data_IF_866280394552
#
_entry.id   IF_866280394552
#
_cell.length_a   1.000
_cell.length_b   1.000
_cell.length_c   1.000
_cell.angle_alpha   90.00
_cell.angle_beta   90.00
_cell.angle_gamma   90.00
#
_symmetry.space_group_name_H-M   'P 1'
#
loop_
_entity.id
_entity.type
_entity.pdbx_description
1 polymer ?
#
# COMPACT_ATOMS: atom_id res chain seq x y z
N UNK A 1 18.61 -14.20 5.22
CA UNK A 1 17.73 -12.47 4.14
C UNK A 1 16.74 -12.68 4.68
N UNK A 2 16.10 -11.38 4.48
CA UNK A 2 14.55 -11.14 4.90
C UNK A 2 14.09 -11.71 3.18
N UNK A 3 13.52 -12.81 2.81
CA UNK A 3 12.80 -13.30 2.05
C UNK A 3 11.23 -12.86 1.78
N UNK A 4 10.35 -12.63 2.79
CA UNK A 4 9.16 -12.71 2.77
C UNK A 4 8.55 -11.61 4.00
N UNK A 5 8.36 -10.06 2.96
CA UNK A 5 7.71 -9.47 3.85
C UNK A 5 6.12 -9.08 3.34
N UNK A 6 5.31 -9.03 4.62
CA UNK A 6 4.23 -8.77 4.88
C UNK A 6 3.64 -7.13 4.56
N UNK A 7 2.85 -6.60 3.68
CA UNK A 7 2.45 -5.19 3.70
C UNK A 7 1.03 -5.14 4.22
N UNK A 8 0.91 -4.47 5.11
CA UNK A 8 -0.74 -4.35 5.70
C UNK A 8 -1.16 -2.72 4.84
N UNK A 9 -2.42 -2.94 4.19
CA UNK A 9 -3.02 -1.30 3.94
C UNK A 9 -4.46 -1.87 3.55
N UNK A 10 -5.31 -1.63 4.30
CA UNK A 10 -6.63 -1.92 4.40
C UNK A 10 -7.21 -1.11 3.90
N UNK A 11 -7.60 -0.07 3.98
CA UNK A 11 -7.77 1.67 3.46
C UNK A 11 -7.20 2.49 3.32
N UNK A 12 -8.22 3.80 2.81
CA UNK A 12 -8.95 3.79 1.77
C UNK A 12 -8.37 3.71 0.43
N UNK A 13 -9.12 3.43 -0.43
CA UNK A 13 -9.21 2.82 -1.98
C UNK A 13 -7.90 4.20 -2.48
N UNK A 14 -7.81 5.48 -2.29
CA UNK A 14 -7.39 6.21 -3.06
C UNK A 14 -5.24 5.76 -2.04
N UNK A 15 -5.56 5.92 -0.66
CA UNK A 15 -4.49 5.30 -0.51
C UNK A 15 -4.07 4.04 -0.63
N UNK A 16 -4.96 2.97 -0.98
CA UNK A 16 -4.37 1.55 -1.48
C UNK A 16 -4.13 2.09 -2.59
N UNK A 17 -4.71 2.83 -3.53
CA UNK A 17 -3.81 2.99 -5.01
C UNK A 17 -2.26 3.66 -4.94
N UNK A 18 -2.05 4.15 -4.20
CA UNK A 18 -0.66 5.23 -3.83
C UNK A 18 0.46 3.72 -3.59
N UNK A 19 -0.04 2.60 -2.46
CA UNK A 19 0.72 2.03 -2.24
C UNK A 19 1.55 1.03 -3.80
N UNK A 20 0.58 1.40 -4.72
CA UNK A 20 1.03 0.38 -5.59
C UNK A 20 2.11 0.67 -6.74
N UNK A 21 2.45 2.23 -7.00
CA UNK A 21 3.89 2.77 -7.62
C UNK A 21 5.36 2.28 -6.51
N UNK A 22 4.85 2.47 -5.23
CA UNK A 22 5.98 1.84 -4.59
C UNK A 22 6.45 0.59 -4.43
N UNK A 23 4.73 0.10 -4.32
CA UNK A 23 5.28 -1.69 -4.40
C UNK A 23 5.92 -2.84 -6.04
N UNK A 24 5.27 -2.07 -7.16
CA UNK A 24 6.24 -2.16 -8.49
C UNK A 24 7.66 -1.73 -8.17
N UNK A 25 7.93 -0.53 -7.59
CA UNK A 25 9.32 0.01 -7.75
C UNK A 25 9.74 -1.06 -6.99
N UNK A 26 9.21 -1.00 -5.92
CA UNK A 26 10.35 -2.52 -4.63
C UNK A 26 10.07 -4.06 -5.61
N UNK A 27 9.33 -4.07 -6.31
CA UNK A 27 9.14 -5.39 -6.90
C UNK A 27 10.41 -5.62 -8.01
N UNK A 28 10.53 -4.84 -8.80
CA UNK A 28 11.50 -4.48 -9.85
C UNK A 28 12.73 -4.68 -9.04
N UNK A 29 13.13 -4.09 -8.04
CA UNK A 29 14.53 -3.68 -7.53
C UNK A 29 15.30 -4.92 -6.40
N UNK A 30 13.80 -5.54 -5.76
CA UNK A 30 14.07 -6.87 -4.98
C UNK A 30 13.10 -7.96 -5.68
N UNK A 31 13.54 -8.79 -6.65
CA UNK A 31 12.74 -9.15 -7.50
C UNK A 31 12.39 -10.77 -6.69
N UNK A 32 14.01 -11.04 -6.09
CA UNK A 32 13.95 -12.00 -4.79
C UNK A 32 13.31 -11.96 -3.55
N UNK A 33 12.72 -11.22 -3.55
CA UNK A 33 11.55 -10.99 -2.47
C UNK A 33 10.25 -10.95 -2.48
N UNK A 34 9.40 -11.71 -1.97
CA UNK A 34 8.13 -12.36 -1.66
C UNK A 34 7.01 -10.63 -0.98
N UNK A 35 6.39 -10.95 -1.60
CA UNK A 35 5.35 -9.45 -0.58
C UNK A 35 4.34 -10.37 -0.75
N UNK A 36 3.56 -10.24 0.23
CA UNK A 36 1.91 -10.23 0.41
C UNK A 36 1.33 -9.41 1.11
N UNK A 37 0.55 -8.91 0.37
CA UNK A 37 -0.26 -7.21 0.76
C UNK A 37 -1.41 -8.20 1.35
N UNK A 38 -1.86 -7.56 2.32
CA UNK A 38 -3.21 -7.65 3.35
C UNK A 38 -3.92 -6.51 3.02
N UNK A 39 -5.25 -6.70 2.24
CA UNK A 39 -6.18 -5.83 2.09
C UNK A 39 -7.44 -6.30 1.61
N UNK A 40 -8.58 -5.19 1.90
CA UNK A 40 -9.83 -5.95 1.81
C UNK A 40 -9.96 -6.79 0.04
N UNK A 41 -10.49 -7.84 -0.12
CA UNK A 41 -11.18 -8.50 -1.68
C UNK A 41 -11.12 -7.18 -2.74
N UNK A 42 -12.03 -6.31 -2.26
CA UNK A 42 -12.53 -5.02 -3.33
C UNK A 42 -11.39 -4.72 -4.07
N UNK A 43 -9.70 -4.62 -3.33
CA UNK A 43 -8.68 -3.89 -4.16
C UNK A 43 -7.67 -4.84 -4.23
N UNK A 44 -8.30 -6.38 -4.53
CA UNK A 44 -7.46 -7.17 -5.30
C UNK A 44 -7.17 -6.60 -6.69
N UNK A 45 -7.73 -6.39 -7.67
CA UNK A 45 -6.86 -5.24 -8.73
C UNK A 45 -5.99 -4.66 -9.10
N UNK A 46 -5.81 -3.93 -7.98
CA UNK A 46 -4.31 -2.91 -7.79
C UNK A 46 -3.42 -3.49 -7.83
N UNK A 47 -3.19 -4.94 -7.60
CA UNK A 47 -2.14 -5.64 -7.36
C UNK A 47 -2.04 -7.27 -8.32
N UNK A 48 -2.62 -7.43 -8.97
CA UNK A 48 -2.41 -8.30 -9.76
C UNK A 48 -1.92 -8.54 -11.06
N UNK A 49 -1.24 -7.42 -11.22
CA UNK A 49 -0.17 -6.86 -12.64
C UNK A 49 1.22 -6.87 -12.03
N UNK A 50 1.68 -7.00 -10.47
CA UNK A 50 3.11 -6.84 -9.95
C UNK A 50 3.35 -8.35 -9.57
N UNK A 51 4.64 -8.29 -10.06
CA UNK A 51 5.66 -10.07 -9.97
C UNK A 51 5.79 -9.90 -8.42
N UNK A 52 5.75 -11.08 -8.21
CA UNK A 52 6.60 -11.25 -6.89
C UNK A 52 5.62 -11.00 -5.68
N UNK A 53 3.99 -10.33 -5.94
CA UNK A 53 3.39 -9.87 -4.91
C UNK A 53 2.09 -10.36 -4.91
N UNK A 54 1.65 -11.29 -3.81
CA UNK A 54 0.52 -12.00 -3.64
C UNK A 54 -0.25 -11.44 -2.57
N UNK A 55 -1.49 -11.80 -2.90
CA UNK A 55 -2.98 -10.69 -2.45
C UNK A 55 -3.78 -11.67 -1.52
N UNK A 56 -3.68 -11.17 -0.23
CA UNK A 56 -4.35 -11.68 0.84
C UNK A 56 -5.51 -10.92 1.18
N UNK A 57 -6.74 -11.53 0.98
CA UNK A 57 -8.08 -11.36 1.06
C UNK A 57 -8.47 -10.89 2.94
N UNK A 58 -8.48 -9.95 3.48
CA UNK A 58 -9.17 -9.95 5.06
C UNK A 58 -10.91 -9.94 4.97
N UNK A 59 -11.14 -10.68 5.96
CA UNK A 59 -12.64 -10.44 5.71
C UNK A 59 -12.82 -9.35 7.09
N UNK A 60 -13.17 -8.62 6.99
CA UNK A 60 -13.37 -8.01 8.17
C UNK A 60 -14.73 -7.95 8.76
N UNK A 61 -16.11 -8.53 8.05
CA UNK A 61 -17.40 -8.91 8.05
C UNK A 61 -17.49 -9.86 9.21
N UNK A 62 -16.67 -10.88 9.14
CA UNK A 62 -16.74 -12.64 9.58
C UNK A 62 -15.50 -12.76 10.19
N UNK A 63 -15.00 -13.89 9.34
CA UNK A 63 -13.82 -14.08 10.07
C UNK A 63 -12.70 -13.73 11.00
N UNK A 64 -12.07 -12.31 9.96
CA UNK A 64 -11.47 -11.62 11.12
C UNK A 64 -12.35 -9.75 11.73
N UNK A 65 -13.07 -10.75 12.52
CA UNK A 65 -13.86 -9.41 12.90
C UNK A 65 -13.97 -9.55 14.56
N UNK A 66 -13.70 -7.99 14.96
CA UNK A 66 -13.39 -7.66 16.20
C UNK A 66 -11.88 -8.56 16.46
N UNK A 67 -11.37 -7.95 17.83
CA UNK A 67 -10.32 -8.43 18.46
C UNK A 67 -9.95 -10.29 18.13
N UNK A 68 -10.65 -11.02 18.52
CA UNK A 68 -10.88 -12.57 18.18
C UNK A 68 -10.55 -12.98 17.14
N UNK A 69 -10.87 -11.56 15.99
CA UNK A 69 -10.77 -11.60 14.58
C UNK A 69 -9.58 -11.40 13.99
N UNK A 70 -8.91 -10.46 15.27
CA UNK A 70 -7.27 -10.03 14.29
C UNK A 70 -6.18 -11.49 14.60
N UNK A 71 -6.48 -11.94 16.17
CA UNK A 71 -5.69 -13.35 16.48
C UNK A 71 -5.90 -14.01 15.40
N UNK A 72 -7.22 -14.57 14.75
CA UNK A 72 -7.57 -15.30 13.70
C UNK A 72 -6.33 -15.05 12.52
N UNK A 73 -6.63 -13.66 11.92
CA UNK A 73 -6.04 -13.14 11.29
C UNK A 73 -3.98 -13.60 11.07
N UNK A 74 -3.78 -12.71 12.39
CA UNK A 74 -2.30 -13.53 12.77
C UNK A 74 -1.80 -15.02 12.41
N UNK A 75 -2.96 -15.91 12.87
CA UNK A 75 -2.45 -16.70 13.09
C UNK A 75 -2.58 -17.61 11.53
N UNK A 76 -3.34 -17.01 10.59
CA UNK A 76 -3.61 -17.14 9.27
C UNK A 76 -2.15 -16.61 8.51
N UNK A 77 -2.00 -14.97 8.68
CA UNK A 77 -1.01 -14.55 7.99
C UNK A 77 0.77 -15.14 8.39
N UNK A 78 0.89 -15.94 9.50
CA UNK A 78 1.71 -16.68 10.61
C UNK A 78 2.06 -17.66 9.48
N UNK A 79 1.13 -18.98 9.00
CA UNK A 79 1.68 -20.17 7.91
C UNK A 79 2.17 -19.51 6.94
N UNK A 80 2.41 -17.91 6.29
CA UNK A 80 2.73 -17.84 5.46
C UNK A 80 4.06 -17.67 5.24
N UNK A 81 5.57 -18.23 6.38
CA UNK A 81 6.51 -18.00 6.89
C UNK A 81 7.10 -16.40 6.22
N UNK A 82 6.31 -15.02 7.55
CA UNK A 82 6.24 -14.15 6.82
C UNK A 82 7.99 -13.47 7.65
N UNK A 83 8.83 -13.04 7.27
CA UNK A 83 9.80 -12.77 8.04
C UNK A 83 9.92 -11.04 8.41
N UNK A 84 9.25 -10.15 7.83
CA UNK A 84 9.02 -8.75 8.22
C UNK A 84 7.86 -8.07 8.30
N UNK A 85 7.37 -7.48 8.53
CA UNK A 85 5.86 -6.81 8.41
C UNK A 85 6.40 -5.07 7.88
N UNK A 86 5.55 -4.55 7.19
CA UNK A 86 5.81 -3.55 6.55
C UNK A 86 4.16 -2.58 6.61
N UNK A 87 4.27 -1.88 7.66
CA UNK A 87 2.45 -1.74 8.34
C UNK A 87 2.13 -0.17 7.61
N UNK A 88 1.84 -0.26 6.35
CA UNK A 88 1.57 1.15 5.51
C UNK A 88 -0.05 1.59 5.91
N UNK A 89 -0.78 0.79 6.71
CA UNK A 89 -1.54 1.44 7.60
C UNK A 89 -1.83 2.18 8.40
N UNK A 90 -1.03 1.53 9.26
CA UNK A 90 -0.98 2.22 10.81
C UNK A 90 -1.82 2.62 11.80
N UNK A 91 -2.95 2.06 11.86
CA UNK A 91 -4.32 1.74 12.64
C UNK A 91 -4.30 0.75 13.21
N UNK A 92 -5.68 1.24 14.10
CA UNK A 92 -5.32 0.33 15.93
C UNK A 92 -5.55 -1.01 15.46
N UNK A 93 -5.97 -1.36 14.17
CA UNK A 93 -6.23 -3.40 13.60
C UNK A 93 -4.54 -3.59 12.97
N UNK A 94 -3.99 -3.01 12.52
CA UNK A 94 -2.58 -2.96 12.12
C UNK A 94 -1.36 -3.11 12.94
N UNK A 95 -1.88 -2.47 13.73
CA UNK A 95 -0.94 -2.29 14.71
C UNK A 95 -1.08 -3.65 15.91
N UNK A 96 -2.48 -3.88 15.99
CA UNK A 96 -2.21 -5.13 16.64
C UNK A 96 -1.13 -6.52 16.10
N UNK A 97 -1.86 -6.65 15.01
CA UNK A 97 -1.21 -7.58 14.03
C UNK A 97 0.56 -7.50 13.92
N UNK A 98 1.08 -6.05 13.68
CA UNK A 98 2.20 -5.77 13.48
C UNK A 98 3.10 -6.30 14.93
N UNK A 99 1.99 -5.72 16.10
CA UNK A 99 2.47 -6.25 17.64
C UNK A 99 2.96 -7.54 17.53
N UNK A 100 1.85 -8.40 17.04
CA UNK A 100 1.56 -10.03 17.63
C UNK A 100 3.48 -10.44 16.65
N UNK A 101 3.77 -10.25 15.74
CA UNK A 101 4.65 -10.47 14.37
C UNK A 101 6.10 -9.84 15.25
N UNK A 102 5.74 -8.59 16.14
CA UNK A 102 7.20 -8.10 16.65
C UNK A 102 7.14 -8.82 18.08
N UNK A 103 6.59 -9.55 18.51
CA UNK A 103 5.99 -10.45 19.89
C UNK A 103 6.99 -12.07 19.80
N UNK A 104 6.94 -12.46 18.32
CA UNK A 104 7.62 -13.31 17.87
C UNK A 104 8.66 -13.42 17.57
N UNK A 105 9.47 -12.07 17.47
CA UNK A 105 10.91 -11.58 16.58
C UNK A 105 10.95 -11.59 15.29
N UNK A 106 9.86 -11.22 15.24
CA UNK A 106 9.28 -10.36 13.41
C UNK A 106 10.22 -9.05 13.12
N UNK A 107 11.19 -8.98 12.62
CA UNK A 107 11.49 -7.63 11.89
C UNK A 107 10.02 -7.01 11.73
N UNK A 108 9.85 -5.26 12.01
CA UNK A 108 8.61 -4.56 11.78
C UNK A 108 8.71 -3.00 11.72
N UNK A 109 7.79 -2.35 10.54
CA UNK A 109 8.44 -1.10 10.49
C UNK A 109 6.69 -0.87 9.83
N UNK A 110 6.70 0.95 10.57
CA UNK A 110 5.50 1.58 9.98
C UNK A 110 5.65 2.62 9.84
N UNK A 111 4.57 3.38 8.83
CA UNK A 111 4.49 4.50 8.24
C UNK A 111 4.17 5.64 8.91
N UNK A 112 4.84 6.48 9.08
CA UNK A 112 4.67 7.46 9.73
C UNK A 112 4.14 8.80 8.98
N UNK A 113 2.38 8.64 9.56
CA UNK A 113 1.28 9.26 9.25
C UNK A 113 1.53 11.56 9.39
N UNK A 114 2.92 11.57 9.78
CA UNK A 114 3.18 12.88 9.90
C UNK A 114 2.07 13.85 10.68
N UNK A 115 1.75 13.12 11.37
CA UNK A 115 0.34 14.06 12.49
C UNK A 115 1.15 14.90 13.00
N UNK A 116 2.35 15.28 13.31
CA UNK A 116 3.57 16.31 14.31
C UNK A 116 3.60 17.18 13.03
N UNK A 117 3.82 16.77 12.05
CA UNK A 117 4.07 17.86 10.78
C UNK A 117 2.68 18.50 10.16
N UNK A 118 1.59 17.73 10.48
CA UNK A 118 0.34 18.87 10.37
C UNK A 118 0.17 19.32 11.12
N UNK A 119 0.34 19.07 12.74
CA UNK A 119 -0.08 19.49 13.55
C UNK A 119 0.71 21.17 13.84
N UNK A 120 2.03 21.56 13.27
CA UNK A 120 3.01 21.96 13.30
C UNK A 120 2.58 22.83 12.09
N UNK A 121 2.20 22.75 11.22
CA UNK A 121 1.09 23.48 10.11
C UNK A 121 -0.43 24.01 10.27
N UNK A 122 -0.56 23.68 11.63
CA UNK A 122 -2.09 24.63 11.39
C UNK A 122 -1.24 25.28 12.79
N UNK A 123 -0.32 25.75 13.48
CA UNK A 123 -0.01 26.50 14.10
C UNK A 123 -0.30 27.56 13.68
N UNK A 124 -0.93 29.03 14.49
CA UNK A 124 -1.11 30.50 13.74
C UNK A 124 -0.15 31.19 13.25
N UNK A 125 0.85 31.06 14.43
CA UNK A 125 2.46 31.06 14.62
C UNK A 125 3.23 31.20 13.59
N UNK A 126 2.93 30.28 12.39
CA UNK A 126 4.40 29.80 11.41
C UNK A 126 4.26 30.96 10.45
N UNK A 127 5.37 31.44 10.25
CA UNK A 127 5.53 32.20 9.09
C UNK A 127 6.21 31.63 7.75
N UNK A 128 6.58 30.16 7.51
CA UNK A 128 6.89 29.73 6.42
C UNK A 128 6.14 28.30 6.56
N UNK A 129 5.86 27.77 5.33
CA UNK A 129 5.03 26.97 5.55
C UNK A 129 6.26 25.83 4.36
N UNK A 130 6.74 24.85 4.99
CA UNK A 130 7.37 23.63 4.45
C UNK A 130 6.82 22.79 3.97
N UNK A 131 6.99 22.00 2.68
CA UNK A 131 6.05 20.97 2.35
C UNK A 131 6.52 20.01 3.46
N UNK A 132 5.15 19.25 3.19
CA UNK A 132 5.46 17.74 4.22
C UNK A 132 5.68 17.15 3.04
N UNK A 133 6.47 15.61 3.66
CA UNK A 133 6.91 14.49 2.77
C UNK A 133 5.72 13.64 2.05
N UNK A 134 5.65 13.51 0.99
CA UNK A 134 4.64 12.66 0.28
C UNK A 134 4.22 11.47 0.66
N UNK A 135 3.23 10.60 0.75
CA UNK A 135 2.52 9.02 1.27
C UNK A 135 3.66 8.32 0.40
N UNK A 136 4.17 8.65 -1.03
CA UNK A 136 5.15 7.69 -1.52
C UNK A 136 6.40 7.71 -0.59
N UNK A 137 6.80 8.81 -0.23
CA UNK A 137 8.72 8.78 0.42
C UNK A 137 8.31 8.44 1.86
N UNK A 138 6.99 8.39 2.76
CA UNK A 138 6.97 7.84 3.95
C UNK A 138 6.72 6.77 3.69
N UNK A 139 6.01 5.75 2.23
CA UNK A 139 6.02 4.31 2.30
C UNK A 139 7.70 3.49 1.84
N UNK A 140 8.12 4.72 0.91
CA UNK A 140 10.22 4.16 0.96
C UNK A 140 10.61 4.39 2.11
N UNK A 141 10.22 5.08 3.11
CA UNK A 141 11.59 5.29 4.45
C UNK A 141 10.62 4.12 5.23
N UNK A 142 9.53 3.40 4.87
CA UNK A 142 9.14 2.30 5.93
C UNK A 142 9.78 0.75 5.15
N UNK A 143 9.89 1.13 4.02
CA UNK A 143 10.75 -0.06 3.50
C UNK A 143 12.43 -0.28 4.00
N UNK A 144 12.60 1.12 3.67
CA UNK A 144 14.32 1.38 4.02
C UNK A 144 14.47 1.13 6.12
N UNK A 145 13.62 0.96 6.84
CA UNK A 145 13.84 0.89 7.94
C UNK A 145 13.75 -1.09 8.29
N UNK A 146 13.31 -1.86 6.90
CA UNK A 146 13.32 -3.19 6.83
C UNK A 146 14.45 -3.57 6.61
N UNK A 147 15.55 -2.46 5.63
CA UNK A 147 16.48 -2.79 5.32
C UNK A 147 16.52 -2.53 3.31
N UNK A 148 15.38 -2.21 3.21
CA UNK A 148 15.25 -2.51 1.20
C UNK A 148 15.10 -1.09 0.86
N UNK A 149 15.59 0.22 0.77
CA UNK A 149 15.28 1.10 0.60
C UNK A 149 15.09 1.49 -0.86
N UNK A 150 14.02 1.84 -1.23
CA UNK A 150 13.42 1.95 -2.65
C UNK A 150 13.68 3.62 -3.59
N UNK A 151 14.20 3.10 -4.39
CA UNK A 151 14.08 4.68 -5.33
C UNK A 151 12.73 4.85 -6.32
N UNK A 152 12.32 6.03 -6.26
CA UNK A 152 10.95 6.28 -7.16
C UNK A 152 11.42 6.98 -8.17
N UNK A 153 12.48 7.64 -8.26
CA UNK A 153 12.85 8.53 -9.44
C UNK A 153 12.58 8.00 -11.11
N UNK A 154 12.72 6.46 -11.56
CA UNK A 154 12.82 6.16 -12.30
C UNK A 154 10.87 5.23 -12.37
N UNK A 155 9.96 5.79 -12.13
CA UNK A 155 8.93 5.04 -11.83
C UNK A 155 8.28 4.38 -13.60
N UNK A 156 8.32 2.89 -12.91
CA UNK A 156 7.59 2.01 -14.10
C UNK A 156 6.01 2.24 -13.75
N UNK A 157 5.14 3.09 -14.82
CA UNK A 157 3.94 2.88 -15.10
C UNK A 157 3.37 1.85 -16.08
N UNK A 158 2.46 0.82 -15.14
CA UNK A 158 1.66 -0.24 -16.01
C UNK A 158 1.14 0.06 -17.51
N UNK A 159 1.35 -0.40 -18.31
CA UNK A 159 0.72 -0.76 -19.46
C UNK A 159 -0.41 -0.47 -19.43
N UNK A 160 -1.07 0.95 -20.10
CA UNK A 160 -2.55 1.11 -20.31
C UNK A 160 -3.93 0.10 -20.42
N UNK A 161 -4.83 0.26 -19.80
CA UNK A 161 -5.71 -1.31 -20.05
C UNK A 161 -6.59 -0.68 -21.16
N UNK A 162 -7.12 -1.54 -21.87
CA UNK A 162 -7.83 -1.89 -22.87
C UNK A 162 -8.87 -1.54 -22.53
N UNK A 163 -9.66 -0.91 -22.82
CA UNK A 163 -11.28 -0.62 -22.38
C UNK A 163 -12.27 -1.62 -23.07
N UNK A 164 -12.69 -1.74 -22.70
CA UNK A 164 -13.99 -3.17 -22.89
C UNK A 164 -15.10 -2.10 -23.64
N UNK A 165 -15.45 -2.98 -24.49
CA UNK A 165 -16.44 -2.80 -25.92
C UNK A 165 -17.98 -2.01 -24.84
N UNK A 166 -17.97 -2.65 -23.68
CA UNK A 166 -19.03 -2.40 -22.80
C UNK A 166 -18.35 -0.79 -22.09
N UNK A 167 -17.42 -0.78 -21.88
CA UNK A 167 -17.41 0.33 -21.45
C UNK A 167 -17.00 1.65 -21.92
N UNK A 168 -16.31 1.40 -23.69
CA UNK A 168 -16.54 2.44 -24.66
C UNK A 168 -17.57 2.60 -25.16
N UNK A 169 -18.97 1.81 -25.18
CA UNK A 169 -20.63 1.78 -25.70
C UNK A 169 -20.72 3.14 -24.33
N UNK A 170 -20.58 2.92 -23.41
CA UNK A 170 -21.42 3.59 -22.13
C UNK A 170 -20.64 4.64 -21.88
N UNK A 171 -19.06 4.86 -22.36
CA UNK A 171 -19.02 5.74 -22.01
C UNK A 171 -18.30 7.26 -23.53
N UNK A 172 -19.15 6.50 -24.53
CA UNK A 172 -18.84 6.89 -25.77
C UNK A 172 -17.45 7.63 -26.28
N UNK A 173 -16.71 6.38 -26.05
CA UNK A 173 -15.15 6.87 -26.19
C UNK A 173 -14.99 6.11 -27.28
N UNK A 174 -14.22 6.47 -28.18
CA UNK A 174 -13.61 5.67 -29.47
C UNK A 174 -12.22 4.20 -28.72
N UNK A 175 -11.92 3.49 -29.36
CA UNK A 175 -11.35 2.32 -29.73
C UNK A 175 -10.13 2.93 -29.51
N UNK A 176 -9.27 2.77 -28.40
CA UNK A 176 -7.78 3.30 -28.64
C UNK A 176 -7.94 4.27 -27.48
N UNK A 177 -9.21 5.11 -26.99
CA UNK A 177 -9.05 6.11 -25.95
C UNK A 177 -8.70 5.87 -24.64
N UNK A 178 -7.78 6.43 -23.96
CA UNK A 178 -7.72 6.00 -22.26
C UNK A 178 -8.77 7.01 -21.45
N UNK A 179 -9.06 6.36 -20.62
CA UNK A 179 -9.25 6.76 -19.20
C UNK A 179 -8.03 8.05 -19.03
N UNK A 180 -8.32 9.17 -19.00
CA UNK A 180 -7.23 10.20 -19.02
C UNK A 180 -6.79 9.53 -17.10
N UNK A 181 -5.76 9.77 -16.82
CA UNK A 181 -5.22 9.89 -15.83
C UNK A 181 -5.65 10.61 -14.71
N UNK A 182 -5.81 10.78 -13.48
CA UNK A 182 -6.74 10.86 -12.57
C UNK A 182 -6.23 13.33 -12.10
N UNK A 183 -4.97 12.85 -13.47
CA UNK A 183 -4.11 14.07 -13.15
C UNK A 183 -4.53 14.60 -14.13
N UNK A 184 -4.76 14.12 -15.44
CA UNK A 184 -5.12 14.53 -16.29
C UNK A 184 -6.62 15.36 -16.22
N UNK A 185 -7.48 15.17 -15.52
CA UNK A 185 -8.90 15.05 -15.15
C UNK A 185 -8.73 16.99 -14.02
N UNK A 186 -7.79 16.59 -13.27
CA UNK A 186 -7.21 17.92 -12.48
C UNK A 186 -6.65 18.96 -13.54
N UNK A 187 -5.77 18.84 -14.36
CA UNK A 187 -5.10 19.97 -15.54
C UNK A 187 -6.31 20.28 -16.24
N UNK A 188 -7.61 19.91 -16.14
CA UNK A 188 -8.87 20.34 -17.26
C UNK A 188 -9.40 21.43 -16.48
N UNK A 189 -9.66 21.15 -15.13
CA UNK A 189 -10.51 22.38 -14.07
C UNK A 189 -9.69 23.50 -14.09
#
# INVERSE_FOLDING_TARGET
>A
MLQHILVIRLSAMGDVAMTVPVLKAFSLQYPEVKITVVSRPFFKPFFDDIENVTFFAIDLKERHKGFAGLLRLFSDLRKLNIDAVADLHNVLRSKVVRTLFALIGKKVAATDKGRQDKKELTKLEIKTISPTKSMFERHCETFEKLGFPINLESPVFPEKAVLSEEILAITGKKEGSWLSSPIDLFLQL
#
